data_IF_889939500043
#
_entry.id   IF_889939500043
#
_cell.length_a   1.000
_cell.length_b   1.000
_cell.length_c   1.000
_cell.angle_alpha   90.00
_cell.angle_beta   90.00
_cell.angle_gamma   90.00
#
_symmetry.space_group_name_H-M   'P 1'
#
loop_
_entity.id
_entity.type
_entity.pdbx_description
1 polymer ?
#
# COMPACT_ATOMS: atom_id res chain seq x y z
N UNK A 1 29.60 -11.12 0.77
CA UNK A 1 28.48 -11.05 0.02
C UNK A 1 28.14 -10.81 -1.06
N UNK A 2 27.68 -11.22 -1.89
CA UNK A 2 27.42 -10.93 -3.62
C UNK A 2 26.62 -10.06 -3.55
N UNK A 3 26.50 -9.16 -4.67
CA UNK A 3 25.81 -7.57 -4.67
C UNK A 3 24.05 -7.86 -5.01
N UNK A 4 23.73 -9.21 -5.69
CA UNK A 4 22.53 -9.89 -5.45
C UNK A 4 21.64 -10.08 -4.25
N UNK A 5 22.73 -10.20 -3.05
CA UNK A 5 22.34 -11.04 -1.86
C UNK A 5 22.11 -10.00 -0.80
N UNK A 6 22.86 -8.72 -1.12
CA UNK A 6 22.96 -6.87 -0.56
C UNK A 6 21.20 -6.62 -0.76
N UNK A 7 20.99 -6.46 -2.33
CA UNK A 7 19.64 -5.79 -2.88
C UNK A 7 18.12 -7.14 -2.03
N UNK A 8 18.97 -8.16 -2.14
CA UNK A 8 17.79 -8.75 -1.62
C UNK A 8 17.59 -8.82 -0.14
N UNK A 9 18.27 -8.99 0.53
CA UNK A 9 18.09 -8.35 2.04
C UNK A 9 17.64 -7.07 2.27
N UNK A 10 17.91 -6.28 1.30
CA UNK A 10 17.31 -4.76 1.35
C UNK A 10 16.08 -4.58 1.18
N UNK A 11 15.53 -5.30 -0.04
CA UNK A 11 14.44 -5.38 -0.25
C UNK A 11 13.06 -6.08 0.55
N UNK A 12 13.89 -7.11 1.20
CA UNK A 12 13.47 -8.01 2.10
C UNK A 12 12.81 -6.89 3.82
N UNK A 13 14.15 -6.17 3.94
CA UNK A 13 13.97 -5.00 5.01
C UNK A 13 12.94 -4.29 4.77
N UNK A 14 12.96 -3.43 3.46
CA UNK A 14 11.65 -2.81 2.84
C UNK A 14 10.42 -3.50 3.09
N UNK A 15 10.06 -4.44 2.46
CA UNK A 15 8.77 -5.27 2.81
C UNK A 15 8.28 -5.18 4.18
N UNK A 16 9.38 -5.75 5.21
CA UNK A 16 9.11 -5.72 6.66
C UNK A 16 9.06 -4.23 6.69
N UNK A 17 9.28 -3.00 6.68
CA UNK A 17 9.11 -1.63 7.09
C UNK A 17 7.48 -1.44 6.52
N UNK A 18 6.95 -1.69 5.36
CA UNK A 18 5.76 -1.77 4.54
C UNK A 18 4.64 -2.03 5.08
N UNK A 19 4.81 -3.72 5.73
CA UNK A 19 4.00 -3.82 6.21
C UNK A 19 3.92 -4.02 7.62
N UNK A 20 5.00 -3.12 8.13
CA UNK A 20 4.67 -2.47 10.12
C UNK A 20 4.24 -1.04 10.29
N UNK A 21 4.05 -0.22 8.47
CA UNK A 21 3.46 0.88 8.27
C UNK A 21 2.25 0.90 8.00
N UNK A 22 1.87 -0.40 7.51
CA UNK A 22 0.64 -0.15 6.60
C UNK A 22 -0.29 -0.85 7.91
N UNK A 23 0.23 -2.23 9.04
CA UNK A 23 -0.63 -2.20 10.44
C UNK A 23 -0.55 -0.79 11.12
N UNK A 24 0.32 -0.15 11.35
CA UNK A 24 -0.25 1.05 12.06
C UNK A 24 -0.87 2.06 11.34
N UNK A 25 -1.12 2.06 10.19
CA UNK A 25 -1.53 3.65 9.51
C UNK A 25 -2.84 2.81 9.29
N UNK A 26 -3.15 1.76 9.42
CA UNK A 26 -4.41 0.94 8.41
C UNK A 26 -5.79 1.74 8.69
N UNK A 27 -5.55 1.63 10.33
CA UNK A 27 -6.94 2.41 10.94
C UNK A 27 -7.41 3.64 10.01
N UNK A 28 -6.17 4.83 10.11
CA UNK A 28 -6.15 6.19 9.83
C UNK A 28 -6.86 5.86 8.29
N UNK A 29 -6.03 5.30 7.61
CA UNK A 29 -6.49 4.99 5.89
C UNK A 29 -7.83 4.87 5.24
N UNK A 30 -8.06 3.63 6.62
CA UNK A 30 -9.77 3.32 6.31
C UNK A 30 -10.36 3.91 6.76
N UNK A 31 -10.07 5.19 8.17
CA UNK A 31 -11.16 6.22 8.16
C UNK A 31 -11.31 7.23 7.11
N UNK A 32 -9.86 7.50 6.21
CA UNK A 32 -10.00 8.66 4.81
C UNK A 32 -10.61 7.94 3.83
N UNK A 33 -10.79 6.42 3.80
CA UNK A 33 -11.96 6.04 2.52
C UNK A 33 -13.26 6.31 2.77
N UNK A 34 -13.61 5.60 4.03
CA UNK A 34 -14.77 5.93 4.21
C UNK A 34 -15.47 7.55 4.71
N UNK A 35 -14.92 7.94 4.77
CA UNK A 35 -15.07 9.75 4.94
C UNK A 35 -15.08 10.12 3.19
N UNK A 36 -14.50 9.60 2.49
CA UNK A 36 -14.65 9.96 0.84
C UNK A 36 -15.20 9.13 0.58
N UNK A 37 -15.88 7.99 0.92
CA UNK A 37 -17.14 6.79 0.34
C UNK A 37 -17.98 6.57 1.71
N UNK A 38 -18.99 7.01 2.37
CA UNK A 38 -19.63 6.85 3.65
C UNK A 38 -20.52 5.39 2.90
N UNK A 39 -21.02 5.83 1.54
CA UNK A 39 -22.47 4.84 1.13
C UNK A 39 -21.80 3.38 1.35
N UNK A 40 -20.21 3.43 1.15
CA UNK A 40 -19.97 2.11 0.60
C UNK A 40 -19.78 1.29 2.07
N UNK A 41 -19.97 1.86 3.23
CA UNK A 41 -19.64 1.28 4.47
C UNK A 41 -21.10 1.19 4.91
N UNK A 42 -22.24 1.28 4.20
CA UNK A 42 -23.90 1.46 4.60
C UNK A 42 -24.44 0.72 4.20
N UNK A 43 -24.21 -0.12 2.49
CA UNK A 43 -25.28 -0.96 1.70
C UNK A 43 -24.62 -2.33 2.00
N UNK A 44 -23.78 -2.68 2.91
CA UNK A 44 -23.43 -4.13 2.99
C UNK A 44 -22.19 -3.50 4.06
N UNK A 45 -22.56 -4.10 5.44
CA UNK A 45 -21.24 -4.84 6.34
C UNK A 45 -20.60 -5.74 5.56
N UNK A 46 -19.41 -5.41 5.08
CA UNK A 46 -18.56 -6.67 4.40
C UNK A 46 -18.39 -7.89 5.50
N UNK A 47 -18.41 -7.63 6.77
CA UNK A 47 -18.49 -8.63 7.68
C UNK A 47 -19.43 -7.95 9.06
N UNK A 48 -20.15 -8.58 9.48
CA UNK A 48 -20.50 -8.69 10.92
C UNK A 48 -19.89 -8.14 12.31
N UNK A 49 -18.83 -6.78 11.62
CA UNK A 49 -18.21 -6.80 12.36
C UNK A 49 -17.69 -5.42 12.85
N UNK A 50 -17.20 -4.96 14.22
CA UNK A 50 -17.30 -3.69 14.83
C UNK A 50 -16.62 -2.68 13.82
N UNK A 51 -17.14 -1.49 13.47
CA UNK A 51 -16.74 -0.31 12.65
C UNK A 51 -15.15 -0.23 12.46
N UNK A 52 -14.75 -0.27 13.74
CA UNK A 52 -13.38 0.20 13.94
C UNK A 52 -12.41 -1.42 13.20
N UNK A 53 -12.75 -2.46 13.29
CA UNK A 53 -12.29 -3.44 12.54
C UNK A 53 -12.46 -3.30 11.18
N UNK A 54 -13.51 -3.36 10.68
CA UNK A 54 -14.26 -2.82 9.39
C UNK A 54 -13.05 -1.96 8.44
N UNK A 55 -12.90 -0.76 9.28
CA UNK A 55 -11.88 0.50 8.78
C UNK A 55 -10.72 0.35 8.61
N UNK A 56 -10.40 -0.74 9.78
CA UNK A 56 -8.59 -1.51 9.26
C UNK A 56 -8.39 -2.03 8.57
N UNK A 57 -9.65 -3.47 7.98
CA UNK A 57 -9.48 -4.19 7.13
C UNK A 57 -10.03 -3.41 5.55
N UNK A 58 -10.22 -2.73 5.13
CA UNK A 58 -10.26 -1.93 4.67
C UNK A 58 -9.18 -1.11 4.06
N UNK A 59 -8.59 -0.43 5.27
CA UNK A 59 -7.27 0.56 5.53
C UNK A 59 -6.14 -0.25 5.32
N UNK A 60 -5.77 -1.38 5.53
CA UNK A 60 -4.60 -2.89 5.58
C UNK A 60 -4.34 -1.85 4.17
N UNK A 61 -5.17 -2.74 2.97
CA UNK A 61 -4.10 -2.48 1.25
C UNK A 61 -4.52 -1.81 0.98
N UNK A 62 -5.15 -0.51 1.45
CA UNK A 62 -4.76 1.13 0.96
C UNK A 62 -3.38 1.39 1.68
N UNK A 63 -3.24 1.19 2.68
CA UNK A 63 -1.88 1.48 3.55
C UNK A 63 -0.86 1.11 2.82
N UNK A 64 -1.05 -0.18 2.39
CA UNK A 64 0.18 -0.91 1.67
C UNK A 64 0.45 -0.53 0.37
N UNK A 65 -0.59 -0.38 -0.40
CA UNK A 65 0.04 -0.19 -1.74
C UNK A 65 0.51 1.27 -1.64
N UNK A 66 0.17 2.30 -0.73
CA UNK A 66 0.43 3.59 -0.16
C UNK A 66 2.35 3.36 -0.13
N UNK A 67 2.76 2.49 1.16
CA UNK A 67 3.76 2.25 1.44
C UNK A 67 4.98 1.22 0.74
N UNK A 68 3.73 0.74 -0.01
CA UNK A 68 4.72 -0.33 -1.00
C UNK A 68 5.56 0.40 -1.98
N UNK A 69 4.57 0.94 -2.71
CA UNK A 69 5.00 2.17 -3.89
C UNK A 69 6.05 3.20 -3.31
N UNK A 70 5.79 3.80 -2.12
CA UNK A 70 6.36 4.77 -1.61
C UNK A 70 7.73 4.17 -1.20
N UNK A 71 8.25 3.27 -1.16
CA UNK A 71 9.70 3.19 -0.33
C UNK A 71 10.28 2.18 -1.18
N UNK A 72 9.37 1.52 -2.03
CA UNK A 72 9.90 0.53 -2.88
C UNK A 72 10.60 1.60 -4.08
N UNK A 73 10.07 2.26 -4.48
CA UNK A 73 10.24 3.64 -5.22
C UNK A 73 11.66 4.73 -4.51
N UNK A 74 11.91 4.66 -3.95
CA UNK A 74 12.35 5.90 -3.10
C UNK A 74 13.76 4.82 -3.02
N UNK A 75 13.66 3.84 -2.04
CA UNK A 75 15.06 2.90 -1.34
C UNK A 75 15.04 1.62 -1.79
N UNK A 76 14.09 0.73 -2.99
CA UNK A 76 14.58 -0.13 -3.30
C UNK A 76 15.67 -0.75 -4.24
N UNK A 77 16.48 -1.56 -4.38
CA UNK A 77 17.46 -2.19 -5.03
C UNK A 77 17.54 -2.67 -6.37
N UNK A 78 17.88 -3.55 -7.06
CA UNK A 78 17.65 -4.17 -8.49
C UNK A 78 16.20 -4.57 -8.77
N UNK A 79 15.86 -4.14 -9.83
CA UNK A 79 14.48 -4.31 -10.10
C UNK A 79 13.87 -4.24 -9.13
N UNK A 80 13.26 -3.06 -8.36
CA UNK A 80 12.58 -2.21 -7.69
C UNK A 80 11.33 -2.36 -8.74
N UNK A 81 10.93 -1.55 -9.43
CA UNK A 81 9.66 -1.99 -9.97
C UNK A 81 8.63 -3.71 -10.69
N UNK A 82 9.71 -4.30 -10.72
CA UNK A 82 9.21 -5.43 -10.41
C UNK A 82 9.02 -6.26 -9.26
N UNK A 83 9.87 -5.67 -8.08
CA UNK A 83 9.28 -5.92 -6.54
C UNK A 83 7.76 -5.15 -6.80
N UNK A 84 7.61 -4.39 -6.64
CA UNK A 84 6.45 -3.61 -6.96
C UNK A 84 5.25 -4.22 -7.76
N UNK A 85 5.50 -4.53 -8.63
CA UNK A 85 4.28 -5.14 -9.69
C UNK A 85 3.97 -6.72 -8.76
N UNK A 86 5.28 -7.24 -8.54
CA UNK A 86 4.46 -8.82 -7.97
C UNK A 86 3.89 -8.57 -6.53
N UNK A 87 4.60 -7.61 -5.82
CA UNK A 87 3.83 -7.16 -4.14
C UNK A 87 2.81 -6.66 -4.26
N UNK A 88 2.24 -6.14 -5.41
CA UNK A 88 1.11 -5.56 -5.33
C UNK A 88 -0.27 -6.31 -5.88
N UNK A 89 0.14 -7.66 -5.97
CA UNK A 89 -0.92 -8.55 -6.69
C UNK A 89 -1.82 -8.94 -5.09
N UNK A 90 -1.43 -9.20 -4.36
CA UNK A 90 -2.46 -9.50 -3.48
C UNK A 90 -3.11 -8.08 -3.03
N UNK A 91 -2.88 -7.23 -3.41
CA UNK A 91 -3.44 -6.38 -2.56
C UNK A 91 -4.75 -6.04 -3.83
N UNK A 92 -4.04 -6.36 -5.07
CA UNK A 92 -4.84 -5.73 -6.25
C UNK A 92 -5.82 -6.75 -6.30
N UNK A 93 -6.04 -8.04 -6.29
CA UNK A 93 -7.01 -9.15 -5.67
C UNK A 93 -7.87 -8.68 -5.10
N UNK A 94 -7.40 -8.23 -4.04
CA UNK A 94 -8.21 -7.94 -2.63
C UNK A 94 -9.15 -6.78 -3.24
N UNK A 95 -8.86 -5.41 -3.69
CA UNK A 95 -9.12 -4.19 -3.86
C UNK A 95 -10.46 -4.71 -5.57
N UNK A 96 -9.99 -5.32 -6.19
CA UNK A 96 -11.19 -6.09 -7.52
C UNK A 96 -11.97 -6.55 -7.24
N UNK A 97 -11.73 -7.20 -5.86
CA UNK A 97 -13.08 -8.33 -5.12
C UNK A 97 -13.93 -7.53 -4.12
N UNK A 98 -13.43 -6.91 -3.74
CA UNK A 98 -14.05 -6.14 -2.55
C UNK A 98 -14.65 -4.72 -3.02
N UNK A 99 -13.84 -4.22 -3.66
CA UNK A 99 -14.84 -2.86 -4.19
C UNK A 99 -13.96 -2.08 -5.51
N UNK A 100 -14.48 -2.95 -6.65
CA UNK A 100 -14.26 -2.27 -8.15
C UNK A 100 -14.79 -0.97 -8.35
N UNK A 101 -15.83 -0.74 -7.70
CA UNK A 101 -16.51 0.32 -7.90
C UNK A 101 -15.73 1.85 -7.31
N UNK A 102 -14.76 1.89 -6.51
CA UNK A 102 -13.90 2.43 -6.09
C UNK A 102 -12.51 2.38 -6.22
N UNK A 103 -12.06 0.93 -7.62
CA UNK A 103 -10.93 0.98 -7.78
C UNK A 103 -9.49 2.35 -8.47
N UNK A 104 -10.17 3.22 -8.36
CA UNK A 104 -9.59 4.71 -8.72
C UNK A 104 -8.73 5.47 -7.50
N UNK A 105 -9.20 4.71 -6.11
CA UNK A 105 -8.48 5.61 -4.71
C UNK A 105 -7.24 4.55 -5.12
N UNK A 106 -7.25 3.41 -4.72
CA UNK A 106 -6.00 2.45 -4.77
C UNK A 106 -5.59 2.96 -5.57
N UNK A 107 -5.44 3.05 -7.02
CA UNK A 107 -4.45 3.80 -8.19
C UNK A 107 -4.32 5.00 -8.01
N UNK A 108 -4.41 6.14 -7.37
CA UNK A 108 -4.43 7.07 -6.60
C UNK A 108 -3.54 7.36 -6.14
N UNK A 109 -3.52 6.46 -4.50
CA UNK A 109 -2.95 5.75 -3.78
C UNK A 109 -1.34 5.68 -3.97
N UNK A 110 -1.28 4.97 -4.60
CA UNK A 110 0.10 4.41 -5.38
C UNK A 110 0.64 5.30 -6.48
N UNK A 111 -0.24 5.75 -7.09
CA UNK A 111 0.59 6.91 -7.79
C UNK A 111 1.49 8.19 -7.12
N UNK A 112 0.35 8.73 -5.99
CA UNK A 112 1.09 9.41 -4.65
C UNK A 112 2.17 8.77 -4.10
N UNK A 113 2.12 7.50 -3.34
CA UNK A 113 3.56 7.06 -3.04
C UNK A 113 4.40 6.97 -4.03
N UNK A 114 4.14 6.71 -5.28
CA UNK A 114 5.58 6.85 -6.46
C UNK A 114 5.96 8.24 -6.48
N UNK A 115 4.89 9.04 -6.83
CA UNK A 115 5.38 10.27 -7.14
C UNK A 115 6.43 10.63 -5.75
N UNK A 116 5.88 10.55 -4.58
CA UNK A 116 6.56 10.95 -3.13
C UNK A 116 8.04 9.93 -3.53
N UNK A 117 8.11 9.34 -3.78
CA UNK A 117 8.98 8.00 -3.60
C UNK A 117 10.28 8.42 -4.86
N UNK A 118 9.86 8.78 -5.68
CA UNK A 118 10.29 9.56 -7.35
C UNK A 118 11.39 10.97 -6.41
N UNK A 119 10.37 11.61 -5.97
CA UNK A 119 10.52 13.23 -5.35
C UNK A 119 12.06 12.69 -4.58
N UNK A 120 11.78 11.65 -3.08
CA UNK A 120 12.78 11.48 -2.35
C UNK A 120 13.96 10.68 -3.24
N UNK A 121 13.79 9.70 -3.88
CA UNK A 121 15.03 9.24 -4.42
C UNK A 121 15.71 10.42 -5.16
N UNK A 122 15.28 11.20 -6.07
CA UNK A 122 16.22 12.59 -6.51
C UNK A 122 16.88 13.43 -5.63
N UNK A 123 16.00 13.53 -4.30
CA UNK A 123 16.74 14.28 -3.31
C UNK A 123 18.24 13.51 -2.87
N UNK A 124 18.26 12.14 -2.33
CA UNK A 124 18.89 11.16 -1.85
C UNK A 124 20.45 11.48 -3.10
N UNK A 125 20.13 11.13 -4.65
CA UNK A 125 21.01 10.74 -5.20
C UNK A 125 21.45 12.37 -6.22
N UNK A 126 21.54 13.59 -5.54
CA UNK A 126 22.29 14.58 -5.99
C UNK A 126 23.06 14.27 -4.52
#
# INVERSE_FOLDING_TARGET
MSEDLKNLIKNICILIVVLVLAYFFANQVGNLYVYFFPQGASEGSLFSTPKSAENFLLGIPLSYIFFLTLLFTAFGGSKKYWWIGVLLIPAVIFEVYFDLSHIYFPIALGLIGWLLGFLIQKTFSR
#
